data_IF_819420095637
#
_entry.id   IF_819420095637
#
_cell.length_a   1.000
_cell.length_b   1.000
_cell.length_c   1.000
_cell.angle_alpha   90.00
_cell.angle_beta   90.00
_cell.angle_gamma   90.00
#
_symmetry.space_group_name_H-M   'P 1'
#
loop_
_entity.id
_entity.type
_entity.pdbx_description
1 polymer ?
#
# COMPACT_ATOMS: atom_id res chain seq x y z
N UNK A 1 7.71 7.29 -3.28
CA UNK A 1 7.07 5.52 -4.01
C UNK A 1 7.41 5.24 -5.09
N UNK A 2 7.28 4.65 -5.52
CA UNK A 2 7.92 4.17 -7.25
C UNK A 2 7.38 2.71 -7.47
N UNK A 3 6.61 2.07 -9.15
CA UNK A 3 6.22 1.16 -9.46
C UNK A 3 7.19 -0.27 -8.76
N UNK A 4 6.57 -1.39 -8.35
CA UNK A 4 7.82 -2.49 -8.54
C UNK A 4 8.34 -2.45 -7.32
N UNK A 5 8.25 -1.19 -6.20
CA UNK A 5 8.92 -1.49 -5.10
C UNK A 5 7.97 -2.29 -3.91
N UNK A 6 9.36 -2.99 -2.99
CA UNK A 6 8.69 -3.32 -1.78
C UNK A 6 8.53 -2.28 -0.78
N UNK A 7 7.33 -2.90 0.18
CA UNK A 7 7.38 -1.77 0.97
C UNK A 7 6.63 -2.66 2.20
N UNK A 8 6.71 -2.11 3.56
CA UNK A 8 5.90 -2.66 4.83
C UNK A 8 4.81 -1.55 4.73
N UNK A 9 3.85 -2.51 5.28
CA UNK A 9 2.53 -2.21 6.14
C UNK A 9 3.05 -1.81 7.62
N UNK A 10 2.09 -0.67 8.04
CA UNK A 10 2.26 -0.74 9.58
C UNK A 10 1.77 -2.18 10.15
N UNK A 11 0.87 -3.06 10.15
CA UNK A 11 0.54 -3.81 10.28
C UNK A 11 1.65 -5.20 10.64
N UNK A 12 2.81 -4.35 9.57
CA UNK A 12 3.95 -5.38 9.48
C UNK A 12 3.69 -6.20 8.63
N UNK A 13 2.96 -6.51 7.80
CA UNK A 13 2.89 -7.46 6.49
C UNK A 13 3.70 -6.82 5.28
N UNK A 14 4.05 -7.62 4.10
CA UNK A 14 5.11 -6.75 2.84
C UNK A 14 3.56 -7.15 1.87
N UNK A 15 4.24 -5.64 1.08
CA UNK A 15 3.59 -4.92 0.16
C UNK A 15 4.38 -4.98 -1.36
N UNK A 16 3.58 -4.59 -2.42
CA UNK A 16 3.91 -4.05 -3.68
C UNK A 16 3.28 -2.52 -4.23
N UNK A 17 4.01 -2.30 -4.63
CA UNK A 17 3.32 -1.09 -5.40
C UNK A 17 3.23 -1.51 -6.51
N UNK A 18 2.28 -1.76 -6.98
CA UNK A 18 2.07 -2.45 -8.38
C UNK A 18 1.44 -0.84 -9.77
N UNK A 19 0.78 0.02 -8.94
CA UNK A 19 0.59 1.04 -9.90
C UNK A 19 0.50 2.18 -9.54
N UNK A 20 0.95 2.85 -10.07
CA UNK A 20 0.86 4.77 -9.95
C UNK A 20 0.13 5.59 -10.62
N UNK A 21 -1.16 5.96 -9.89
CA UNK A 21 -2.44 7.17 -10.74
C UNK A 21 -1.73 8.20 -11.26
N UNK A 22 -2.13 8.81 -12.52
CA UNK A 22 -1.64 10.40 -12.99
C UNK A 22 -1.96 11.07 -11.88
N UNK A 23 -2.79 10.87 -10.83
CA UNK A 23 -3.05 11.76 -9.59
C UNK A 23 -1.88 11.26 -8.55
N UNK A 24 -1.12 10.74 -8.50
CA UNK A 24 -0.44 10.25 -7.51
C UNK A 24 -0.65 9.50 -6.41
N UNK A 25 -2.09 8.79 -6.45
CA UNK A 25 -2.45 7.39 -6.07
C UNK A 25 -1.50 6.43 -5.93
N UNK A 26 -1.51 5.11 -5.09
CA UNK A 26 -0.68 4.10 -5.28
C UNK A 26 -1.12 2.86 -5.16
N UNK A 27 -1.38 1.93 -5.92
CA UNK A 27 -2.29 0.53 -5.57
C UNK A 27 -0.94 -0.29 -5.31
N UNK A 28 -1.41 -0.88 -3.97
CA UNK A 28 -0.23 -1.80 -3.59
C UNK A 28 -1.41 -2.64 -3.00
N UNK A 29 -0.46 -4.47 -3.36
CA UNK A 29 -0.82 -5.38 -3.42
C UNK A 29 -0.14 -6.20 -1.95
N UNK A 30 -0.81 -6.29 -1.17
CA UNK A 30 -0.61 -6.72 0.28
C UNK A 30 -0.37 -8.21 0.36
N UNK A 31 0.60 -8.93 0.76
CA UNK A 31 1.32 -10.49 0.99
C UNK A 31 0.56 -10.31 2.06
N UNK A 32 -0.79 -11.59 2.10
CA UNK A 32 -1.36 -12.30 3.50
C UNK A 32 -1.21 -13.86 3.52
N UNK A 33 -1.21 -14.22 4.49
CA UNK A 33 -1.45 -16.17 4.47
C UNK A 33 -3.12 -16.08 3.60
N UNK A 34 -3.45 -15.89 2.70
CA UNK A 34 -4.98 -16.09 2.06
C UNK A 34 -4.48 -16.62 0.86
N UNK A 35 -5.49 -17.22 0.29
CA UNK A 35 -5.31 -17.29 -1.45
C UNK A 35 -5.23 -16.30 -2.33
N UNK A 36 -5.95 -15.32 -1.57
CA UNK A 36 -6.02 -14.16 -2.79
C UNK A 36 -5.26 -12.87 -1.98
N UNK A 37 -4.02 -12.28 -2.58
CA UNK A 37 -3.47 -11.27 -2.20
C UNK A 37 -4.97 -9.84 -1.68
N UNK A 38 -4.30 -8.90 -0.38
CA UNK A 38 -5.20 -8.02 -0.44
C UNK A 38 -4.92 -6.64 -1.19
N UNK A 39 -5.77 -6.03 -2.13
CA UNK A 39 -5.41 -4.85 -2.93
C UNK A 39 -5.90 -3.24 -2.17
N UNK A 40 -5.20 -2.76 -2.14
CA UNK A 40 -5.21 -1.60 -1.35
C UNK A 40 -5.03 -0.34 -2.37
N UNK A 41 -6.00 1.14 -1.86
CA UNK A 41 -5.19 2.22 -2.75
C UNK A 41 -4.89 3.43 -1.16
N UNK A 42 -4.01 3.64 -1.93
CA UNK A 42 -3.23 4.85 -0.90
C UNK A 42 -3.12 6.18 -1.74
N UNK A 43 -2.73 6.88 -0.73
CA UNK A 43 -2.17 8.28 -0.64
C UNK A 43 -0.89 8.60 -1.44
N UNK A 44 -0.31 9.69 -2.01
CA UNK A 44 1.14 9.63 -2.43
C UNK A 44 2.35 9.70 -1.83
N UNK A 45 1.63 9.69 0.06
CA UNK A 45 2.53 9.98 0.84
C UNK A 45 2.63 8.65 1.54
N UNK A 46 1.68 7.66 1.06
CA UNK A 46 1.66 6.05 1.42
C UNK A 46 0.33 5.79 2.19
N UNK A 47 0.23 6.88 2.98
CA UNK A 47 -1.38 6.70 4.07
C UNK A 47 -2.61 6.16 3.13
N UNK A 48 -3.16 5.46 4.42
CA UNK A 48 -4.33 4.79 3.43
C UNK A 48 -5.50 5.57 3.83
N UNK A 49 -5.94 6.61 4.75
CA UNK A 49 -6.60 7.63 5.08
C UNK A 49 -5.93 8.96 5.25
N UNK A 50 -6.71 10.08 4.77
CA UNK A 50 -6.04 11.52 4.66
C UNK A 50 -6.14 12.04 6.18
N UNK A 51 -6.92 11.42 7.11
CA UNK A 51 -7.13 12.17 8.63
C UNK A 51 -6.58 11.58 9.42
N UNK A 52 -6.25 10.14 9.49
CA UNK A 52 -6.16 9.56 10.56
C UNK A 52 -4.73 8.05 9.97
N UNK A 53 -4.05 7.75 11.40
CA UNK A 53 -3.48 6.82 10.90
C UNK A 53 -4.27 4.93 10.81
N UNK A 54 -3.16 4.65 9.66
CA UNK A 54 -4.17 3.23 9.67
C UNK A 54 -3.27 1.92 9.71
N UNK A 55 -3.12 0.75 9.77
CA UNK A 55 -2.64 -0.44 10.25
C UNK A 55 -2.33 -0.77 8.67
N UNK A 56 -2.86 -0.02 7.81
CA UNK A 56 -2.62 -0.43 6.41
C UNK A 56 -1.58 0.66 5.68
N UNK A 57 -1.38 2.26 6.60
CA UNK A 57 -0.26 2.73 6.22
C UNK A 57 1.25 1.89 5.49
N UNK A 58 1.42 2.32 4.62
CA UNK A 58 3.11 2.03 4.45
C UNK A 58 4.13 2.73 5.56
N UNK A 59 5.36 2.41 5.89
CA UNK A 59 5.65 2.55 6.92
C UNK A 59 7.52 2.70 6.11
#
# INVERSE_FOLDING_TARGET
MEKGQKVKLRNGNDAEIVFISDFGKLLVVEYIDDELPAVHWHNSNGSFYADCESALDIV
#
